data_IF_641212939050
#
_entry.id   IF_641212939050
#
_cell.length_a   1.000
_cell.length_b   1.000
_cell.length_c   1.000
_cell.angle_alpha   90.00
_cell.angle_beta   90.00
_cell.angle_gamma   90.00
#
_symmetry.space_group_name_H-M   'P 1'
#
loop_
_entity.id
_entity.type
_entity.pdbx_description
1 polymer ?
#
# COMPACT_ATOMS: atom_id res chain seq x y z
N UNK A 1 1.25 -35.82 -3.50
CA UNK A 1 1.31 -35.01 -4.78
C UNK A 1 1.66 -33.49 -3.94
N UNK A 2 2.75 -33.39 -4.26
CA UNK A 2 3.74 -32.21 -4.13
C UNK A 2 3.09 -31.45 -5.05
N UNK A 3 2.51 -29.78 -4.42
CA UNK A 3 1.42 -29.16 -5.21
C UNK A 3 3.33 -28.30 -4.76
N UNK A 4 4.11 -27.68 -6.47
CA UNK A 4 5.06 -26.90 -6.38
C UNK A 4 4.33 -25.62 -6.65
N UNK A 5 3.91 -24.55 -5.50
CA UNK A 5 3.74 -23.34 -5.87
C UNK A 5 4.77 -22.77 -6.02
N UNK A 6 4.81 -22.04 -7.03
CA UNK A 6 5.44 -21.54 -7.81
C UNK A 6 5.30 -20.17 -7.65
N UNK A 7 6.58 -19.69 -6.67
CA UNK A 7 6.51 -18.28 -5.81
C UNK A 7 7.02 -17.37 -7.26
N UNK A 8 5.88 -16.89 -8.27
CA UNK A 8 6.39 -15.97 -9.12
C UNK A 8 6.54 -14.49 -8.78
N UNK A 9 7.05 -14.42 -7.26
CA UNK A 9 6.85 -12.99 -6.58
C UNK A 9 8.34 -11.91 -7.01
N UNK A 10 9.44 -12.82 -6.82
CA UNK A 10 10.69 -11.39 -6.93
C UNK A 10 10.47 -10.96 -8.05
N UNK A 11 10.36 -11.61 -8.89
CA UNK A 11 10.86 -11.24 -10.41
C UNK A 11 9.73 -10.05 -11.15
N UNK A 12 8.11 -10.42 -10.87
CA UNK A 12 7.10 -9.53 -11.21
C UNK A 12 7.16 -7.64 -10.15
N UNK A 13 7.80 -8.06 -9.41
CA UNK A 13 7.39 -6.95 -8.41
C UNK A 13 8.94 -5.71 -8.15
N UNK A 14 9.78 -6.10 -9.56
CA UNK A 14 11.02 -5.23 -9.44
C UNK A 14 10.74 -3.58 -9.19
N UNK A 15 9.67 -3.45 -10.14
CA UNK A 15 9.28 -1.76 -9.70
C UNK A 15 8.82 -1.22 -8.06
N UNK A 16 8.51 -2.16 -7.32
CA UNK A 16 7.96 -1.79 -6.09
C UNK A 16 9.56 -1.26 -5.02
N UNK A 17 8.68 -0.34 -4.34
CA UNK A 17 9.90 0.16 -3.64
C UNK A 17 9.11 0.58 -2.34
N UNK A 18 10.22 0.46 -1.32
CA UNK A 18 9.53 1.28 0.03
C UNK A 18 10.45 1.82 0.37
N UNK A 19 9.93 3.12 1.39
CA UNK A 19 10.47 4.31 2.30
C UNK A 19 10.33 4.27 3.44
N UNK A 20 11.29 4.30 4.32
CA UNK A 20 11.01 4.67 5.33
C UNK A 20 11.55 6.34 5.79
N UNK A 21 11.42 7.21 4.89
CA UNK A 21 12.04 8.30 5.07
C UNK A 21 10.90 9.34 5.53
N UNK A 22 11.17 10.49 5.52
CA UNK A 22 10.17 11.17 5.75
C UNK A 22 9.02 11.69 4.41
N UNK A 23 8.13 12.07 5.12
CA UNK A 23 7.32 12.61 3.50
C UNK A 23 7.52 13.58 2.40
N UNK A 24 7.97 14.92 3.30
CA UNK A 24 8.74 15.42 1.78
C UNK A 24 9.80 14.66 1.07
N UNK A 25 10.42 13.51 1.25
CA UNK A 25 11.51 13.03 0.44
C UNK A 25 10.88 12.21 -0.60
N UNK A 26 9.60 11.46 0.34
CA UNK A 26 8.66 10.91 -0.85
C UNK A 26 7.36 11.93 -2.19
N UNK A 27 7.36 13.13 -1.70
CA UNK A 27 6.26 14.03 -2.61
C UNK A 27 6.05 13.32 -3.66
N UNK A 28 6.81 13.57 -4.61
CA UNK A 28 7.34 13.06 -6.31
C UNK A 28 6.55 12.14 -6.56
N UNK A 29 6.70 10.81 -5.36
CA UNK A 29 6.24 9.32 -5.56
C UNK A 29 4.77 9.29 -4.92
N UNK A 30 4.33 10.25 -4.63
CA UNK A 30 2.78 10.73 -4.15
C UNK A 30 1.80 10.64 -5.45
N UNK A 31 2.96 11.57 -5.79
CA UNK A 31 2.53 12.28 -7.47
C UNK A 31 2.12 11.36 -8.55
N UNK A 32 2.86 10.40 -8.84
CA UNK A 32 3.16 9.21 -9.86
C UNK A 32 2.52 8.29 -9.46
N UNK A 33 2.61 7.33 -8.19
CA UNK A 33 2.83 6.17 -7.88
C UNK A 33 1.34 6.28 -7.01
N UNK A 34 0.61 4.59 -6.92
CA UNK A 34 -0.05 4.30 -5.79
C UNK A 34 0.61 3.86 -4.91
N UNK A 35 0.25 4.10 -2.99
CA UNK A 35 0.99 4.31 -2.73
C UNK A 35 -0.10 3.42 -0.99
N UNK A 36 0.65 2.42 -0.42
CA UNK A 36 -0.23 1.96 1.32
C UNK A 36 0.91 2.36 1.75
N UNK A 37 0.67 3.51 3.24
CA UNK A 37 1.64 4.20 4.03
C UNK A 37 1.10 3.55 5.62
N UNK A 38 2.18 3.29 6.32
CA UNK A 38 1.68 3.38 7.73
C UNK A 38 2.39 4.24 8.59
N UNK A 39 1.41 5.16 9.27
CA UNK A 39 2.29 5.66 10.71
C UNK A 39 2.85 5.14 11.01
N UNK A 40 3.64 5.34 11.87
CA UNK A 40 4.45 4.66 12.74
C UNK A 40 4.33 5.81 13.67
N UNK A 41 4.73 6.35 14.04
CA UNK A 41 4.74 7.64 15.09
C UNK A 41 4.40 9.26 13.99
N UNK A 42 3.77 9.61 14.92
CA UNK A 42 3.41 11.33 14.08
C UNK A 42 2.56 11.41 13.26
N UNK A 43 2.32 12.57 12.51
CA UNK A 43 0.69 12.45 11.48
C UNK A 43 1.32 13.48 10.76
N UNK A 44 0.87 12.74 9.44
CA UNK A 44 0.88 13.04 7.79
C UNK A 44 0.02 13.48 7.17
N UNK A 45 -0.53 14.74 6.86
CA UNK A 45 -1.65 15.67 6.18
C UNK A 45 -0.88 15.37 4.55
N UNK A 46 -2.33 14.57 4.24
CA UNK A 46 -2.55 14.35 2.64
C UNK A 46 -3.62 15.12 2.27
N UNK A 47 -2.89 16.12 1.03
CA UNK A 47 -3.60 17.01 0.42
C UNK A 47 -3.65 16.92 -0.79
N UNK A 48 -5.20 16.53 -1.34
CA UNK A 48 -5.45 17.02 -2.92
C UNK A 48 -6.39 18.05 -3.20
N UNK A 49 -6.99 17.94 -4.71
CA UNK A 49 -7.65 18.99 -4.99
C UNK A 49 -8.81 19.81 -4.12
N UNK A 50 -9.78 18.78 -3.40
CA UNK A 50 -11.02 18.62 -3.16
C UNK A 50 -10.81 18.05 -1.40
N UNK A 51 -10.05 17.92 -0.80
CA UNK A 51 -9.53 17.62 0.48
C UNK A 51 -8.89 17.76 1.19
N UNK A 52 -8.14 17.51 2.45
CA UNK A 52 -7.21 17.60 3.63
C UNK A 52 -7.68 16.37 4.42
N UNK A 53 -7.37 15.13 4.53
CA UNK A 53 -6.86 14.29 5.15
C UNK A 53 -5.44 14.30 6.07
N UNK A 54 -5.63 13.35 7.35
CA UNK A 54 -4.83 12.81 8.48
C UNK A 54 -4.76 11.88 8.37
N UNK A 55 -3.69 11.13 8.58
CA UNK A 55 -3.30 9.79 8.49
C UNK A 55 -2.28 9.75 10.27
N UNK A 56 -3.14 9.40 11.10
CA UNK A 56 -2.77 9.37 12.68
C UNK A 56 -1.88 8.07 12.92
N UNK A 57 -0.79 8.36 13.88
CA UNK A 57 -0.29 7.00 14.33
C UNK A 57 -1.19 5.66 14.58
N UNK A 58 -0.34 4.80 13.83
CA UNK A 58 -0.56 3.16 13.66
C UNK A 58 -1.83 3.35 12.45
N UNK A 59 -2.04 4.11 12.16
CA UNK A 59 -3.40 3.86 11.07
C UNK A 59 -2.67 3.52 9.79
N UNK A 60 -3.31 3.01 8.69
CA UNK A 60 -2.59 2.43 7.28
C UNK A 60 -3.62 3.39 6.08
N UNK A 61 -3.12 3.64 5.23
CA UNK A 61 -3.60 4.83 4.07
C UNK A 61 -3.62 3.98 2.70
N UNK A 62 -4.42 3.61 2.10
CA UNK A 62 -4.71 3.36 0.27
C UNK A 62 -4.44 4.86 -0.08
N UNK A 63 -3.43 5.31 -0.94
CA UNK A 63 -3.29 6.87 -1.48
C UNK A 63 -3.46 6.88 -3.07
N UNK A 64 -4.02 7.03 -3.85
CA UNK A 64 -3.98 7.18 -5.17
C UNK A 64 -2.82 8.33 -5.54
N UNK A 65 -2.49 7.92 -6.78
CA UNK A 65 -1.44 8.88 -7.37
C UNK A 65 -2.18 10.49 -7.09
N UNK A 66 -1.69 11.68 -7.47
CA UNK A 66 -2.18 13.24 -7.47
C UNK A 66 -1.90 13.91 -6.09
N UNK A 67 -1.98 12.78 -5.04
CA UNK A 67 -2.06 13.28 -3.83
C UNK A 67 -0.63 14.12 -3.17
N UNK A 68 -0.93 15.05 -2.34
CA UNK A 68 0.22 16.01 -1.97
C UNK A 68 0.65 15.55 -0.28
N UNK A 69 1.80 14.97 0.00
CA UNK A 69 1.77 14.54 1.35
C UNK A 69 2.50 15.02 1.81
N UNK A 70 2.63 15.80 3.20
CA UNK A 70 3.42 17.03 3.97
C UNK A 70 3.20 16.54 5.47
N UNK A 71 4.35 16.50 6.26
CA UNK A 71 4.12 16.19 7.39
C UNK A 71 3.99 17.40 8.69
N UNK A 72 2.80 17.49 9.07
CA UNK A 72 2.62 18.95 10.25
C UNK A 72 3.81 18.80 11.32
N UNK A 73 4.39 19.61 11.01
CA UNK A 73 5.19 19.58 12.25
C UNK A 73 5.27 21.03 13.35
N UNK A 74 4.53 21.25 14.20
CA UNK A 74 4.54 22.34 15.00
C UNK A 74 5.81 22.50 16.04
N UNK A 75 6.18 21.14 16.13
CA UNK A 75 7.40 20.68 17.34
C UNK A 75 7.78 19.91 16.61
N UNK A 76 9.04 19.45 16.08
CA UNK A 76 10.14 18.67 15.94
C UNK A 76 9.82 17.25 15.72
N UNK A 77 8.69 16.55 15.98
CA UNK A 77 8.77 15.10 15.87
C UNK A 77 8.20 14.84 14.32
N UNK A 78 9.52 14.59 13.60
CA UNK A 78 9.38 14.11 12.33
C UNK A 78 8.34 12.78 11.54
N UNK A 79 7.41 12.66 11.47
CA UNK A 79 6.40 11.59 10.90
C UNK A 79 7.24 10.53 10.81
N UNK A 80 7.22 9.33 11.13
CA UNK A 80 8.02 8.19 10.68
C UNK A 80 6.75 7.18 10.53
N UNK A 81 7.01 6.40 8.72
CA UNK A 81 6.43 5.69 8.43
C UNK A 81 6.83 4.58 7.88
N UNK A 82 6.02 3.48 7.13
CA UNK A 82 6.56 3.22 6.40
C UNK A 82 5.62 3.33 4.97
N UNK A 83 6.18 3.04 3.74
CA UNK A 83 5.32 3.70 2.55
C UNK A 83 5.81 2.51 1.29
N UNK A 84 4.78 1.91 0.50
CA UNK A 84 4.60 1.00 -0.12
C UNK A 84 4.83 1.51 -1.74
N UNK A 85 5.17 1.87 -2.37
CA UNK A 85 4.74 2.71 -3.72
C UNK A 85 5.06 1.44 -5.05
N UNK A 86 3.69 1.39 -5.63
CA UNK A 86 3.65 0.81 -6.61
C UNK A 86 3.17 1.17 -8.10
N UNK A 87 3.47 0.47 -9.13
CA UNK A 87 2.72 1.49 -10.07
C UNK A 87 2.20 -0.05 -11.01
N UNK A 88 1.40 0.48 -12.14
CA UNK A 88 0.34 0.01 -12.75
C UNK A 88 0.92 -1.63 -13.03
N UNK A 89 1.88 -1.55 -13.33
CA UNK A 89 2.41 -3.16 -14.13
C UNK A 89 2.29 -3.86 -12.50
N UNK A 90 3.21 -3.15 -11.08
CA UNK A 90 2.82 -4.26 -10.00
C UNK A 90 0.83 -4.91 -9.62
N UNK A 91 0.48 -3.94 -9.77
CA UNK A 91 -0.80 -4.05 -9.37
C UNK A 91 -1.61 -5.19 -10.39
N UNK A 92 -1.42 -5.00 -12.08
CA UNK A 92 -1.40 -6.51 -12.54
C UNK A 92 -1.25 -7.68 -12.25
N UNK A 93 0.02 -7.69 -11.07
CA UNK A 93 0.57 -8.58 -11.14
C UNK A 93 0.07 -9.02 -9.92
N UNK A 94 -0.20 -8.20 -8.95
CA UNK A 94 -1.17 -8.86 -7.72
C UNK A 94 -2.27 -9.17 -7.93
N UNK A 95 -3.33 -8.50 -9.11
CA UNK A 95 -4.53 -9.29 -8.99
C UNK A 95 -4.42 -10.81 -9.73
N UNK A 96 -3.58 -11.15 -10.57
CA UNK A 96 -2.83 -12.54 -11.17
C UNK A 96 -2.59 -13.74 -10.18
N UNK A 97 -2.82 -12.88 -8.91
CA UNK A 97 -2.20 -13.75 -7.54
C UNK A 97 -3.21 -14.84 -7.43
N UNK A 98 -3.17 -16.24 -7.04
CA UNK A 98 -4.65 -16.80 -7.25
C UNK A 98 -5.97 -16.42 -5.82
N UNK A 99 -5.24 -16.38 -5.05
CA UNK A 99 -6.41 -15.85 -3.70
C UNK A 99 -7.09 -14.40 -4.00
N UNK A 100 -6.55 -13.43 -4.59
CA UNK A 100 -6.76 -12.10 -5.12
C UNK A 100 -7.79 -12.33 -6.18
N UNK A 101 -7.34 -13.14 -7.67
CA UNK A 101 -8.31 -13.85 -8.00
C UNK A 101 -9.97 -14.54 -7.54
N UNK A 102 -9.62 -15.14 -6.39
CA UNK A 102 -10.93 -15.64 -5.96
C UNK A 102 -11.55 -14.60 -5.24
N UNK A 103 -11.00 -13.32 -4.38
CA UNK A 103 -11.46 -12.57 -3.89
C UNK A 103 -11.81 -11.37 -4.62
N UNK A 104 -11.72 -11.38 -6.06
CA UNK A 104 -12.04 -10.51 -7.26
C UNK A 104 -13.94 -11.20 -7.75
N UNK A 105 -13.81 -12.43 -7.40
CA UNK A 105 -14.79 -13.22 -7.83
C UNK A 105 -15.89 -13.13 -7.34
N UNK A 106 -16.03 -12.76 -6.25
CA UNK A 106 -16.85 -12.38 -5.02
C UNK A 106 -16.98 -10.78 -4.96
N UNK A 107 -15.87 -9.98 -5.71
CA UNK A 107 -15.93 -8.26 -5.61
C UNK A 107 -17.65 -7.53 -6.05
N UNK A 108 -17.64 -6.64 -5.04
CA UNK A 108 -19.18 -5.75 -5.57
C UNK A 108 -18.05 -4.78 -5.54
N UNK A 109 -18.31 -3.39 -6.58
CA UNK A 109 -17.77 -2.59 -6.77
C UNK A 109 -18.03 -1.54 -5.64
N UNK A 110 -17.82 -0.44 -4.80
CA UNK A 110 -18.30 0.06 -3.50
C UNK A 110 -18.65 1.68 -5.21
N UNK A 111 -19.91 1.98 -4.60
CA UNK A 111 -20.21 3.33 -5.79
C UNK A 111 -19.54 4.69 -5.36
N UNK A 112 -19.28 4.91 -4.72
CA UNK A 112 -18.02 5.79 -4.40
C UNK A 112 -16.57 5.55 -4.96
N UNK A 113 -16.12 6.27 -6.20
CA UNK A 113 -14.76 6.72 -6.19
C UNK A 113 -14.40 7.40 -5.10
N UNK A 114 -13.48 7.80 -4.63
CA UNK A 114 -12.53 8.51 -4.38
C UNK A 114 -11.75 8.50 -3.30
N UNK A 115 -10.52 9.34 -3.16
CA UNK A 115 -10.14 9.72 -2.16
C UNK A 115 -9.06 8.88 -1.53
N UNK A 116 -7.80 9.62 -0.73
CA UNK A 116 -7.39 8.46 0.35
C UNK A 116 -8.34 7.62 1.04
N UNK A 117 -7.95 6.13 1.32
CA UNK A 117 -8.72 5.34 2.49
C UNK A 117 -7.33 5.45 3.54
N UNK A 118 -8.17 5.76 4.52
CA UNK A 118 -7.72 5.21 5.78
C UNK A 118 -8.30 4.33 6.51
N UNK A 119 -7.70 3.39 6.83
CA UNK A 119 -7.90 2.22 7.59
C UNK A 119 -7.02 2.40 9.18
N UNK A 120 -8.24 2.15 9.83
CA UNK A 120 -8.07 2.43 11.29
C UNK A 120 -7.33 1.93 11.85
N UNK A 121 -6.75 2.04 13.17
CA UNK A 121 -5.61 0.97 14.07
C UNK A 121 -6.02 -0.17 14.05
N UNK A 122 -4.99 -0.94 13.46
CA UNK A 122 -5.15 -2.27 14.31
C UNK A 122 -3.60 -3.24 14.56
N UNK A 123 -3.38 -3.93 15.52
CA UNK A 123 -2.54 -4.99 16.07
C UNK A 123 -2.17 -5.26 15.14
N UNK A 124 -2.69 -5.82 14.05
CA UNK A 124 -1.87 -7.05 13.01
C UNK A 124 -1.18 -5.78 12.43
N UNK A 125 -1.44 -4.71 11.96
CA UNK A 125 -0.79 -4.08 10.67
C UNK A 125 0.66 -3.54 12.07
N UNK A 126 0.56 -2.96 12.89
CA UNK A 126 1.72 -2.46 13.96
C UNK A 126 2.24 -4.33 13.61
N UNK A 127 2.29 -5.37 14.07
CA UNK A 127 3.00 -6.39 14.48
C UNK A 127 3.72 -6.57 12.61
N UNK A 128 3.38 -6.56 11.46
CA UNK A 128 3.62 -6.75 10.34
C UNK A 128 4.76 -5.62 10.43
N UNK A 129 4.45 -4.31 10.30
CA UNK A 129 5.64 -3.05 10.19
C UNK A 129 6.75 -3.53 11.46
N UNK A 130 6.41 -3.76 12.30
CA UNK A 130 7.25 -4.05 13.33
C UNK A 130 8.38 -5.74 12.66
N UNK A 131 8.19 -6.06 11.94
CA UNK A 131 8.53 -7.29 11.55
C UNK A 131 9.42 -7.05 10.36
N UNK A 132 8.46 -5.74 9.19
CA UNK A 132 9.41 -5.06 8.18
C UNK A 132 10.43 -4.55 8.30
N UNK A 133 10.35 -3.38 9.97
CA UNK A 133 11.32 -2.77 10.40
C UNK A 133 12.90 -3.81 10.53
N UNK A 134 13.11 -4.46 10.79
CA UNK A 134 14.19 -5.48 11.00
C UNK A 134 14.57 -5.62 9.39
N UNK A 135 14.16 -5.93 8.72
CA UNK A 135 14.62 -5.36 7.38
C UNK A 135 15.38 -4.79 6.83
N UNK A 136 15.45 -3.42 8.05
CA UNK A 136 16.56 -2.14 7.35
C UNK A 136 17.82 -2.85 7.20
N UNK A 137 17.74 -3.63 8.22
CA UNK A 137 19.63 -3.79 8.46
C UNK A 137 20.43 -4.74 7.54
N UNK A 138 18.90 -5.46 6.73
CA UNK A 138 19.61 -6.43 5.61
C UNK A 138 20.21 -5.76 4.07
N UNK A 139 21.12 -6.93 3.84
CA UNK A 139 21.91 -6.60 2.57
C UNK A 139 20.61 -6.13 1.37
N UNK A 140 21.52 -5.34 0.87
CA UNK A 140 20.64 -4.81 -0.32
C UNK A 140 19.73 -6.27 -1.17
N UNK A 141 20.51 -6.95 -1.74
CA UNK A 141 20.03 -7.97 -2.65
C UNK A 141 18.70 -8.81 -1.79
N UNK A 142 19.10 -9.22 -0.45
CA UNK A 142 18.04 -9.72 0.79
C UNK A 142 16.90 -8.95 0.44
N UNK A 143 16.94 -7.51 0.48
CA UNK A 143 15.83 -6.58 0.83
C UNK A 143 15.08 -6.79 -0.25
N UNK A 144 15.74 -7.20 -1.98
CA UNK A 144 14.83 -6.68 -2.77
C UNK A 144 14.53 -8.20 -3.11
N UNK A 145 14.25 -9.22 -2.57
CA UNK A 145 14.19 -10.33 -2.17
C UNK A 145 12.60 -10.34 -1.86
N UNK A 146 12.82 -9.74 -0.12
CA UNK A 146 12.14 -9.71 0.57
C UNK A 146 10.50 -9.18 0.44
N UNK A 147 10.97 -7.93 -0.19
CA UNK A 147 9.92 -6.72 -0.48
C UNK A 147 8.79 -7.37 -1.08
N UNK A 148 8.81 -7.45 -2.48
CA UNK A 148 7.61 -8.37 -2.95
C UNK A 148 6.60 -9.69 -1.79
N UNK A 149 7.56 -10.59 -1.45
CA UNK A 149 7.06 -10.61 -0.57
C UNK A 149 5.91 -10.70 1.03
N UNK A 150 7.02 -9.43 1.67
CA UNK A 150 6.03 -8.74 2.66
C UNK A 150 4.90 -7.83 1.89
N UNK A 151 5.22 -7.30 1.00
CA UNK A 151 3.96 -6.65 0.18
C UNK A 151 2.54 -7.77 -0.06
N UNK A 152 2.85 -8.86 -0.76
CA UNK A 152 1.63 -9.70 -0.63
C UNK A 152 1.09 -10.34 0.27
N UNK A 153 1.97 -10.45 1.56
CA UNK A 153 1.41 -10.50 2.93
C UNK A 153 0.92 -9.80 3.44
N UNK A 154 1.25 -8.41 3.11
CA UNK A 154 0.37 -7.24 3.20
C UNK A 154 -1.20 -6.66 2.62
N UNK A 155 -1.28 -7.38 1.36
CA UNK A 155 -2.36 -7.70 0.54
C UNK A 155 -3.46 -8.59 0.85
N UNK A 156 -2.87 -9.95 1.63
CA UNK A 156 -3.41 -10.79 1.82
C UNK A 156 -4.04 -10.37 3.44
N UNK A 157 -3.38 -9.71 4.26
CA UNK A 157 -3.85 -9.17 5.37
C UNK A 157 -5.06 -8.29 5.28
N UNK A 158 -4.92 -7.22 3.88
CA UNK A 158 -5.88 -6.52 4.24
C UNK A 158 -7.12 -6.81 3.10
N UNK A 159 -7.10 -8.01 2.58
CA UNK A 159 -7.81 -8.73 2.05
C UNK A 159 -8.54 -9.90 3.10
N UNK A 160 -8.57 -10.50 3.79
CA UNK A 160 -9.04 -10.98 5.12
C UNK A 160 -9.08 -9.95 6.19
N UNK A 161 -10.21 -8.55 5.65
CA UNK A 161 -10.11 -7.73 6.51
C UNK A 161 -11.67 -7.20 5.87
N UNK A 162 -12.43 -6.19 7.03
CA UNK A 162 -13.65 -5.59 6.21
C UNK A 162 -13.01 -4.87 5.21
N UNK A 163 -11.63 -4.24 5.20
CA UNK A 163 -11.66 -3.46 3.71
C UNK A 163 -11.22 -3.78 2.53
N UNK A 164 -11.67 -5.27 2.41
CA UNK A 164 -11.50 -6.03 1.34
C UNK A 164 -11.95 -5.49 -0.40
N UNK A 165 -12.93 -4.61 0.25
CA UNK A 165 -13.72 -4.61 -1.60
C UNK A 165 -13.01 -3.20 -1.84
N UNK A 166 -12.29 -2.72 -0.52
CA UNK A 166 -11.88 -1.04 -1.09
C UNK A 166 -10.70 -1.55 -1.51
N UNK A 167 -9.40 -2.53 -0.68
CA UNK A 167 -8.47 -3.02 -1.75
C UNK A 167 -8.45 -3.39 -2.66
N UNK A 168 -9.42 -4.09 -3.19
CA UNK A 168 -9.48 -4.58 -4.62
C UNK A 168 -10.15 -3.69 -5.14
N UNK A 169 -11.01 -2.75 -5.09
CA UNK A 169 -11.26 -1.21 -5.91
C UNK A 169 -9.76 -0.57 -5.94
N UNK A 170 -9.01 -0.34 -5.32
CA UNK A 170 -7.79 0.41 -5.26
C UNK A 170 -6.96 -0.23 -5.72
N UNK A 171 -7.01 -1.99 -6.12
CA UNK A 171 -5.23 -2.37 -6.81
C UNK A 171 -6.17 -2.24 -8.08
N UNK A 172 -7.43 -2.15 -8.55
CA UNK A 172 -8.05 -2.23 -9.94
C UNK A 172 -7.81 -1.03 -10.15
N UNK A 173 -8.53 -0.01 -9.91
CA UNK A 173 -8.14 1.68 -10.38
C UNK A 173 -6.39 1.75 -10.71
N UNK A 174 -5.45 0.87 -9.83
CA UNK A 174 -4.07 0.81 -10.40
C UNK A 174 -3.48 -0.04 -11.25
N UNK A 175 -4.83 -0.47 -11.75
CA UNK A 175 -4.57 -1.17 -13.18
C UNK A 175 -4.89 -0.72 -14.68
N UNK A 176 -5.69 0.88 -14.56
CA UNK A 176 -6.24 1.43 -15.72
C UNK A 176 -7.27 0.75 -16.25
N UNK A 177 -7.69 -0.35 -15.62
CA UNK A 177 -9.29 -1.39 -15.85
C UNK A 177 -10.02 -1.10 -14.85
N UNK A 178 -10.59 0.07 -15.39
CA UNK A 178 -12.08 0.49 -14.86
C UNK A 178 -13.00 -0.62 -16.21
N UNK A 179 -13.89 -0.79 -15.44
CA UNK A 179 -14.98 -1.65 -16.64
C UNK A 179 -15.55 0.04 -16.99
N UNK A 180 -15.45 1.02 -18.34
CA UNK A 180 -16.37 1.41 -18.56
C UNK A 180 -18.16 1.54 -17.85
N UNK A 181 -18.61 2.54 -17.75
CA UNK A 181 -20.09 2.18 -17.20
C UNK A 181 -20.47 2.17 -18.29
N UNK A 182 -21.13 0.86 -18.73
CA UNK A 182 -22.42 0.27 -19.16
C UNK A 182 -23.71 1.54 -19.30
#
# INVERSE_FOLDING_TARGET
>A
MMVVENFILPDLLESMRISTSSSQENTRNFLTDYSIVYAVSGTLCLKNSDSEQIIEEGELALIPPGTYAFSESANDQNHSGFTFFFDQWTAQCILKLPEVISALSLYQPPVTRQKVYIIPRQKVFRNFFNAVQLYHNLEKKLKKEMLPVKFTELIYLLLNSPHRDIVLSFLSEATGNMPEKR
#
